data_IF_446007306239
#
_entry.id   IF_446007306239
#
_cell.length_a   1.000
_cell.length_b   1.000
_cell.length_c   1.000
_cell.angle_alpha   90.00
_cell.angle_beta   90.00
_cell.angle_gamma   90.00
#
_symmetry.space_group_name_H-M   'P 1'
#
loop_
_entity.id
_entity.type
_entity.pdbx_description
1 polymer ?
#
# COMPACT_ATOMS: atom_id res chain seq x y z
N UNK A 1 -46.93 16.50 28.32
CA UNK A 1 -47.57 16.42 26.68
C UNK A 1 -46.54 16.76 25.73
N UNK A 2 -45.51 15.90 25.95
CA UNK A 2 -45.14 15.13 24.65
C UNK A 2 -44.65 16.07 23.66
N UNK A 3 -43.13 16.19 23.67
CA UNK A 3 -42.41 16.09 22.10
C UNK A 3 -41.25 15.15 22.43
N UNK A 4 -41.56 13.77 22.36
CA UNK A 4 -40.54 12.61 22.47
C UNK A 4 -40.79 12.56 21.02
N UNK A 5 -39.22 11.98 19.93
CA UNK A 5 -38.80 11.57 18.53
C UNK A 5 -39.42 12.10 17.36
N UNK A 6 -38.19 12.37 16.61
CA UNK A 6 -37.91 11.78 15.38
C UNK A 6 -36.32 11.51 15.43
N UNK A 7 -36.18 10.22 15.23
CA UNK A 7 -35.99 9.13 14.24
C UNK A 7 -34.91 9.49 13.30
N UNK A 8 -33.57 9.12 13.54
CA UNK A 8 -33.43 7.39 12.71
C UNK A 8 -33.76 7.10 11.37
N UNK A 9 -33.36 7.94 10.85
CA UNK A 9 -32.80 7.17 8.65
C UNK A 9 -31.99 7.83 7.96
N UNK A 10 -30.58 7.92 8.15
CA UNK A 10 -30.01 8.27 6.82
C UNK A 10 -29.07 6.49 6.51
N UNK A 11 -29.46 6.07 5.76
CA UNK A 11 -29.22 5.02 4.56
C UNK A 11 -28.61 5.38 4.02
N UNK A 12 -27.78 4.92 3.17
CA UNK A 12 -27.08 5.00 1.82
C UNK A 12 -27.70 4.58 1.15
N UNK A 13 -27.24 5.92 0.04
CA UNK A 13 -27.57 5.82 -1.45
C UNK A 13 -26.40 6.64 -1.97
N UNK A 14 -25.31 6.02 -2.23
CA UNK A 14 -24.51 6.84 -3.41
C UNK A 14 -24.24 5.96 -4.61
N UNK A 15 -24.62 5.85 -5.64
CA UNK A 15 -24.41 5.26 -7.00
C UNK A 15 -24.10 6.02 -7.55
N UNK A 16 -23.37 5.75 -8.45
CA UNK A 16 -22.85 7.01 -9.91
C UNK A 16 -21.72 7.60 -9.89
N UNK A 17 -20.47 6.68 -10.40
CA UNK A 17 -19.72 7.37 -11.31
C UNK A 17 -19.23 8.62 -11.14
N UNK A 18 -18.20 9.13 -9.61
CA UNK A 18 -17.38 10.01 -9.74
C UNK A 18 -15.87 9.41 -9.26
N UNK A 19 -15.14 9.26 -9.80
CA UNK A 19 -13.51 8.67 -9.56
C UNK A 19 -13.38 9.96 -8.44
N UNK A 20 -13.76 9.57 -7.27
CA UNK A 20 -12.84 10.27 -6.34
C UNK A 20 -11.73 9.29 -5.74
N UNK A 21 -10.81 9.94 -6.75
CA UNK A 21 -9.40 9.98 -6.00
C UNK A 21 -9.47 10.50 -4.89
N UNK A 22 -9.51 9.05 -4.06
CA UNK A 22 -9.19 9.52 -2.51
C UNK A 22 -7.44 9.62 -2.17
N UNK A 23 -7.22 10.67 -1.38
CA UNK A 23 -5.92 11.01 -1.72
C UNK A 23 -5.33 10.10 -0.99
N UNK A 24 -3.90 9.47 -2.15
CA UNK A 24 -3.23 8.48 -1.97
C UNK A 24 -2.98 8.09 -0.45
N UNK A 25 -3.05 8.77 0.62
CA UNK A 25 -3.27 8.63 1.86
C UNK A 25 -4.48 7.81 2.84
N UNK A 26 -5.06 8.32 1.51
CA UNK A 26 -6.36 7.38 2.37
C UNK A 26 -7.19 6.30 1.66
N UNK A 27 -6.35 5.82 0.43
CA UNK A 27 -6.13 4.35 0.21
C UNK A 27 -5.69 3.65 0.47
N UNK A 28 -4.23 4.02 1.34
CA UNK A 28 -2.93 3.32 2.06
C UNK A 28 -3.94 2.54 3.52
N UNK A 29 -4.64 3.57 3.49
CA UNK A 29 -5.38 3.50 5.00
C UNK A 29 -6.00 2.22 5.00
N UNK A 30 -7.10 2.21 4.24
CA UNK A 30 -8.04 0.73 3.55
C UNK A 30 -7.64 -0.21 3.50
N UNK A 31 -6.24 -0.38 3.04
CA UNK A 31 -5.44 -1.43 2.31
C UNK A 31 -4.47 -2.13 3.93
N UNK A 32 -4.57 -1.38 4.90
CA UNK A 32 -4.15 -1.42 6.39
C UNK A 32 -4.92 -2.27 7.57
N UNK A 33 -6.77 -2.41 7.39
CA UNK A 33 -7.55 -2.84 8.06
C UNK A 33 -8.38 -3.94 7.30
N UNK A 34 -7.91 -5.19 7.91
CA UNK A 34 -8.51 -6.09 7.62
C UNK A 34 -9.11 -6.82 8.40
N UNK A 35 -10.88 -7.15 8.67
CA UNK A 35 -11.72 -7.29 9.53
C UNK A 35 -12.01 -8.97 9.62
N UNK A 36 -12.29 -9.56 10.51
CA UNK A 36 -12.49 -10.79 10.82
C UNK A 36 -13.93 -11.46 11.92
N UNK A 37 -14.57 -12.69 11.51
CA UNK A 37 -15.48 -12.93 12.03
C UNK A 37 -15.34 -14.50 12.48
N UNK A 38 -15.34 -15.01 13.64
CA UNK A 38 -14.75 -16.00 14.25
C UNK A 38 -16.24 -16.69 14.64
N UNK A 39 -16.55 -18.01 14.58
CA UNK A 39 -17.43 -18.81 15.19
C UNK A 39 -16.70 -20.34 15.76
N UNK A 40 -16.63 -20.46 16.57
CA UNK A 40 -16.09 -21.56 17.45
C UNK A 40 -16.67 -22.36 18.79
N UNK A 41 -16.38 -23.49 18.74
CA UNK A 41 -16.65 -24.14 19.94
C UNK A 41 -15.76 -23.81 20.97
N UNK A 42 -16.06 -23.91 22.16
CA UNK A 42 -14.86 -23.39 23.46
C UNK A 42 -14.90 -24.60 24.50
N UNK A 43 -13.89 -25.32 25.14
CA UNK A 43 -13.90 -26.52 26.42
C UNK A 43 -13.52 -25.44 27.29
N UNK A 44 -13.68 -25.86 28.36
CA UNK A 44 -13.15 -25.91 29.72
C UNK A 44 -12.25 -26.98 29.62
N UNK A 45 -10.61 -26.30 30.35
CA UNK A 45 -9.97 -27.72 30.70
C UNK A 45 -9.59 -27.71 32.10
N UNK A 46 -10.32 -27.24 33.15
CA UNK A 46 -10.38 -27.76 34.35
C UNK A 46 -11.18 -28.28 35.08
N UNK A 47 -12.07 -28.86 34.36
CA UNK A 47 -12.83 -29.62 35.12
C UNK A 47 -12.80 -30.83 35.58
N UNK A 48 -12.63 -30.81 36.95
CA UNK A 48 -12.14 -31.93 37.81
C UNK A 48 -13.23 -32.84 38.18
N UNK A 49 -13.90 -33.83 37.31
CA UNK A 49 -14.87 -34.33 37.61
C UNK A 49 -15.91 -34.60 36.67
N UNK A 50 -15.15 -35.96 35.41
CA UNK A 50 -16.67 -36.82 34.85
C UNK A 50 -17.37 -36.08 33.43
N UNK A 51 -16.73 -34.78 32.81
CA UNK A 51 -17.52 -34.48 31.74
C UNK A 51 -15.62 -34.13 30.81
N UNK A 52 -15.49 -34.58 29.77
CA UNK A 52 -14.55 -34.79 28.94
C UNK A 52 -14.89 -33.71 28.12
N UNK A 53 -16.08 -33.05 28.45
CA UNK A 53 -16.62 -31.89 26.70
C UNK A 53 -17.56 -31.04 28.01
N UNK A 54 -17.15 -29.94 28.56
CA UNK A 54 -18.54 -28.81 28.76
C UNK A 54 -18.85 -28.52 27.13
N UNK A 55 -19.04 -28.38 26.36
CA UNK A 55 -19.20 -27.52 24.81
C UNK A 55 -19.84 -26.43 25.31
N UNK A 56 -18.99 -25.00 24.75
CA UNK A 56 -20.02 -24.26 24.96
C UNK A 56 -19.53 -23.50 23.24
N UNK A 57 -20.49 -22.62 22.70
CA UNK A 57 -20.44 -22.20 21.48
C UNK A 57 -19.81 -20.69 21.55
N UNK A 58 -19.49 -20.11 20.72
CA UNK A 58 -19.55 -18.25 20.57
C UNK A 58 -18.79 -18.31 19.34
N UNK A 59 -18.93 -16.62 19.32
CA UNK A 59 -18.29 -16.02 18.16
C UNK A 59 -17.29 -14.61 18.37
N UNK A 60 -16.91 -14.03 17.36
CA UNK A 60 -16.09 -12.82 17.67
C UNK A 60 -16.09 -12.04 16.42
N UNK A 61 -15.73 -10.75 16.32
CA UNK A 61 -15.67 -9.79 15.52
C UNK A 61 -14.35 -8.86 15.73
N UNK A 62 -13.51 -8.99 15.00
CA UNK A 62 -12.42 -8.58 15.09
C UNK A 62 -12.01 -7.04 13.60
N UNK A 63 -11.36 -6.74 14.80
CA UNK A 63 -10.37 -5.61 13.43
C UNK A 63 -8.65 -5.94 13.37
N UNK A 64 -7.97 -5.89 12.37
CA UNK A 64 -6.90 -5.71 12.21
C UNK A 64 -6.39 -4.64 11.35
N UNK A 65 -5.09 -3.85 11.85
CA UNK A 65 -4.80 -2.87 11.57
C UNK A 65 -3.34 -3.22 11.78
N UNK A 66 -2.77 -3.54 10.06
CA UNK A 66 -1.33 -3.79 9.77
C UNK A 66 -0.44 -2.57 9.84
N UNK A 67 0.37 -3.12 10.81
CA UNK A 67 1.77 -2.16 11.33
C UNK A 67 2.67 -1.91 10.60
N UNK A 68 2.93 -3.51 10.01
CA UNK A 68 4.31 -3.89 9.31
C UNK A 68 3.76 -5.13 8.00
N UNK A 69 4.55 -5.41 7.19
CA UNK A 69 4.60 -6.47 6.53
C UNK A 69 4.41 -7.93 7.70
N UNK A 70 3.05 -9.02 7.42
CA UNK A 70 2.93 -9.65 8.56
C UNK A 70 3.10 -8.97 9.89
N UNK A 71 2.40 -8.23 10.23
CA UNK A 71 2.41 -7.84 11.48
C UNK A 71 1.24 -7.21 11.89
N UNK A 72 -0.11 -7.29 12.59
CA UNK A 72 -0.90 -6.20 12.74
C UNK A 72 -1.31 -6.41 14.32
N UNK A 73 -1.76 -4.77 14.84
CA UNK A 73 -2.43 -4.98 15.48
C UNK A 73 -4.00 -5.57 15.43
N UNK A 74 -4.38 -6.79 16.10
CA UNK A 74 -5.68 -7.37 16.35
C UNK A 74 -6.08 -7.56 17.74
N UNK A 75 -7.56 -6.69 17.27
CA UNK A 75 -8.31 -7.38 18.51
C UNK A 75 -10.15 -6.77 18.21
N UNK A 76 -10.62 -7.34 19.33
CA UNK A 76 -12.11 -6.53 18.92
C UNK A 76 -12.98 -7.49 20.27
N UNK A 77 -14.53 -7.82 19.68
CA UNK A 77 -15.15 -8.76 20.75
C UNK A 77 -15.73 -9.67 20.65
N UNK A 78 -15.82 -10.36 21.47
CA UNK A 78 -16.15 -11.70 21.62
C UNK A 78 -16.81 -11.79 22.85
N UNK A 79 -17.93 -13.25 22.02
CA UNK A 79 -18.98 -13.79 23.28
C UNK A 79 -18.92 -15.71 23.15
N UNK A 80 -18.99 -15.89 24.40
CA UNK A 80 -19.08 -17.02 24.39
C UNK A 80 -20.36 -17.52 25.32
N UNK A 81 -20.83 -18.65 24.99
CA UNK A 81 -21.93 -19.20 26.15
C UNK A 81 -21.69 -20.82 26.73
N UNK A 82 -21.09 -21.09 27.95
CA UNK A 82 -20.86 -22.47 28.14
C UNK A 82 -22.02 -23.02 29.01
N UNK A 83 -22.61 -24.29 28.30
CA UNK A 83 -23.79 -25.03 28.79
C UNK A 83 -22.73 -26.16 29.57
N UNK A 84 -23.56 -25.59 31.03
CA UNK A 84 -23.33 -26.74 31.93
C UNK A 84 -24.21 -28.30 31.90
N UNK A 85 -23.47 -29.43 32.42
CA UNK A 85 -24.64 -30.84 32.42
C UNK A 85 -25.28 -30.48 33.59
N UNK A 86 -25.12 -29.23 34.45
CA UNK A 86 -26.14 -29.79 35.78
C UNK A 86 -26.96 -28.35 36.29
N UNK A 87 -27.04 -27.59 35.35
CA UNK A 87 -28.12 -26.27 35.59
C UNK A 87 -27.36 -25.00 35.53
N UNK A 88 -27.76 -23.68 34.78
CA UNK A 88 -27.34 -22.63 34.58
C UNK A 88 -25.86 -22.30 33.61
N UNK A 89 -26.72 -21.85 32.33
CA UNK A 89 -25.54 -21.58 30.89
C UNK A 89 -24.91 -20.29 31.38
N UNK A 90 -24.06 -20.14 31.49
CA UNK A 90 -22.71 -18.96 31.79
C UNK A 90 -22.52 -18.36 30.91
N UNK A 91 -22.82 -17.01 30.35
CA UNK A 91 -22.00 -16.19 29.38
C UNK A 91 -21.08 -15.16 29.70
N UNK A 92 -19.86 -15.09 28.94
CA UNK A 92 -19.26 -14.30 28.87
C UNK A 92 -19.03 -12.94 27.80
N UNK A 93 -19.22 -11.85 27.89
CA UNK A 93 -18.87 -10.76 26.62
C UNK A 93 -17.84 -10.26 27.49
N UNK A 94 -16.65 -10.11 26.10
CA UNK A 94 -15.15 -10.05 26.80
C UNK A 94 -14.65 -8.99 25.15
N UNK A 95 -13.97 -8.29 25.75
CA UNK A 95 -12.66 -7.52 24.57
C UNK A 95 -11.33 -7.79 24.11
N UNK A 96 -10.82 -8.38 23.46
CA UNK A 96 -9.36 -8.89 23.44
C UNK A 96 -8.97 -8.04 22.43
N UNK A 97 -7.30 -7.48 23.03
CA UNK A 97 -6.50 -6.73 22.05
C UNK A 97 -4.86 -6.99 22.60
N UNK A 98 -3.95 -7.09 21.18
CA UNK A 98 -3.10 -7.14 20.93
C UNK A 98 -2.39 -7.66 19.63
N UNK A 99 -1.43 -8.70 19.29
CA UNK A 99 -0.97 -8.45 17.75
C UNK A 99 -1.04 -9.78 17.08
N UNK A 100 -1.45 -9.72 16.13
CA UNK A 100 -1.32 -10.88 15.00
C UNK A 100 -0.20 -11.06 14.28
N UNK A 101 0.39 -12.11 13.66
CA UNK A 101 2.03 -11.90 12.98
C UNK A 101 1.25 -13.32 12.22
N UNK A 102 1.65 -13.11 10.66
CA UNK A 102 1.62 -13.61 9.50
C UNK A 102 2.51 -13.90 8.66
N UNK A 103 3.31 -15.14 9.25
CA UNK A 103 5.04 -15.57 9.23
C UNK A 103 4.64 -16.22 7.65
N UNK A 104 3.45 -16.81 7.32
CA UNK A 104 3.18 -17.30 5.91
C UNK A 104 3.18 -16.42 4.81
N UNK A 105 3.12 -15.06 5.03
CA UNK A 105 3.36 -13.79 3.96
C UNK A 105 4.29 -13.63 3.66
N UNK A 106 5.96 -14.13 4.11
CA UNK A 106 6.96 -14.65 3.67
C UNK A 106 7.47 -15.35 2.83
N UNK A 107 6.52 -16.33 2.80
CA UNK A 107 6.77 -17.50 2.34
C UNK A 107 5.46 -17.79 1.06
N UNK A 108 6.04 -18.17 -0.07
CA UNK A 108 4.67 -17.82 -1.07
C UNK A 108 4.41 -19.75 -1.17
N UNK A 109 3.27 -19.47 0.11
CA UNK A 109 2.57 -20.96 -0.18
C UNK A 109 1.25 -20.30 0.03
N UNK A 110 0.24 -21.90 -0.26
CA UNK A 110 -1.58 -21.08 -0.76
C UNK A 110 -2.02 -21.43 0.91
N UNK A 111 -2.49 -19.96 1.33
CA UNK A 111 -2.87 -19.45 2.35
C UNK A 111 -2.26 -18.56 3.18
N UNK A 112 -3.00 -18.15 4.47
CA UNK A 112 -2.42 -16.73 5.05
C UNK A 112 -2.61 -18.11 6.62
N UNK A 113 -1.24 -18.46 6.90
CA UNK A 113 -0.85 -19.22 8.88
C UNK A 113 -0.70 -17.97 9.45
N UNK A 114 -1.40 -17.83 10.27
CA UNK A 114 -1.36 -16.83 11.58
C UNK A 114 -1.02 -17.44 12.50
N UNK A 115 -0.37 -16.38 13.75
CA UNK A 115 -0.09 -16.86 15.00
C UNK A 115 -0.76 -15.57 15.41
N UNK A 116 -1.47 -15.68 16.89
CA UNK A 116 -1.85 -14.20 17.50
C UNK A 116 -1.29 -14.35 19.29
N UNK A 117 -1.54 -12.89 19.81
CA UNK A 117 -1.86 -13.28 21.25
C UNK A 117 -2.44 -12.08 21.73
N UNK A 118 -3.58 -12.11 22.26
CA UNK A 118 -4.03 -11.23 23.20
C UNK A 118 -4.13 -10.88 24.45
N UNK A 119 -4.37 -9.66 25.48
CA UNK A 119 -4.92 -9.44 26.67
C UNK A 119 -6.19 -9.33 26.19
N UNK A 120 -7.05 -10.27 26.92
CA UNK A 120 -8.73 -10.48 27.40
C UNK A 120 -9.01 -9.59 28.27
N UNK A 121 -10.55 -8.87 28.43
CA UNK A 121 -10.76 -8.75 29.39
C UNK A 121 -12.67 -8.40 29.28
N UNK A 122 -13.51 -8.89 30.40
CA UNK A 122 -14.68 -9.36 29.79
C UNK A 122 -15.67 -9.12 31.46
N UNK A 123 -17.02 -9.59 31.28
CA UNK A 123 -17.79 -9.62 32.07
C UNK A 123 -18.34 -10.83 31.92
N UNK A 124 -18.97 -11.97 32.71
CA UNK A 124 -19.07 -12.88 33.23
C UNK A 124 -20.79 -12.72 33.87
N UNK A 125 -21.57 -13.18 33.52
CA UNK A 125 -23.11 -12.97 34.17
C UNK A 125 -22.98 -12.78 35.38
N UNK A 126 -22.09 -12.97 36.33
CA UNK A 126 -21.97 -12.87 38.10
C UNK A 126 -20.78 -11.33 38.05
N UNK A 127 -21.06 -10.60 37.14
CA UNK A 127 -20.41 -9.31 36.77
C UNK A 127 -18.94 -9.20 37.42
N UNK A 128 -18.50 -10.47 37.31
CA UNK A 128 -17.33 -10.70 37.79
C UNK A 128 -16.55 -10.36 36.60
N UNK A 129 -15.62 -9.01 37.01
CA UNK A 129 -14.53 -9.32 35.66
C UNK A 129 -12.90 -9.93 35.71
N UNK A 130 -13.60 -10.29 34.31
CA UNK A 130 -12.21 -11.71 33.97
C UNK A 130 -10.96 -10.56 33.27
N UNK A 131 -10.10 -10.99 33.38
CA UNK A 131 -8.75 -10.52 33.04
C UNK A 131 -8.11 -11.93 32.73
N UNK A 132 -7.87 -11.50 31.27
CA UNK A 132 -6.73 -12.84 30.85
C UNK A 132 -5.68 -12.28 29.53
N UNK A 133 -5.13 -13.34 29.12
CA UNK A 133 -4.52 -13.45 27.31
C UNK A 133 -4.85 -14.37 27.21
N UNK A 134 -5.01 -14.83 25.76
CA UNK A 134 -4.94 -15.82 24.77
C UNK A 134 -4.01 -15.55 23.50
N UNK A 135 -3.78 -17.15 23.48
CA UNK A 135 -2.84 -16.72 22.19
C UNK A 135 -3.45 -17.74 21.23
N UNK A 136 -3.32 -18.34 19.70
CA UNK A 136 -3.47 -18.60 19.18
C UNK A 136 -3.15 -19.19 18.02
N UNK A 137 -3.17 -20.32 16.96
CA UNK A 137 -3.11 -20.23 15.72
C UNK A 137 -4.22 -20.25 14.84
N UNK A 138 -4.07 -19.91 13.49
CA UNK A 138 -5.01 -20.08 12.32
C UNK A 138 -4.05 -20.01 11.14
N UNK A 139 -5.14 -20.49 10.03
CA UNK A 139 -4.45 -20.67 8.59
C UNK A 139 -5.89 -20.49 7.97
N UNK A 140 -6.17 -19.29 7.03
CA UNK A 140 -6.53 -18.93 6.17
C UNK A 140 -6.59 -19.02 4.49
N UNK A 141 -7.47 -19.78 4.26
CA UNK A 141 -7.32 -20.81 2.51
C UNK A 141 -8.18 -19.54 2.15
N UNK A 142 -7.62 -18.92 1.14
CA UNK A 142 -7.82 -17.86 -0.22
C UNK A 142 -9.23 -18.49 -0.76
N UNK A 143 -10.60 -18.42 -0.60
CA UNK A 143 -11.76 -18.75 -1.50
C UNK A 143 -12.37 -18.02 -2.53
N UNK A 144 -11.85 -16.86 -2.22
CA UNK A 144 -12.25 -15.65 -3.20
C UNK A 144 -10.99 -14.74 -3.20
N UNK A 145 -10.32 -13.57 -3.84
CA UNK A 145 -9.68 -12.42 -3.63
C UNK A 145 -9.42 -12.16 -2.62
N UNK A 146 -10.60 -11.51 -2.27
CA UNK A 146 -10.39 -11.09 -0.81
C UNK A 146 -11.25 -11.76 0.22
N UNK A 147 -11.82 -12.91 0.63
CA UNK A 147 -11.82 -13.63 1.47
C UNK A 147 -11.33 -14.76 1.39
N UNK A 148 -10.74 -15.17 3.18
CA UNK A 148 -9.90 -16.03 3.74
C UNK A 148 -11.24 -16.87 4.53
N UNK A 149 -10.95 -18.12 4.32
CA UNK A 149 -11.82 -19.18 5.21
C UNK A 149 -10.89 -20.05 6.07
N UNK A 150 -10.67 -20.04 7.05
CA UNK A 150 -9.96 -20.78 7.95
C UNK A 150 -9.94 -21.07 9.02
N UNK A 151 -9.43 -22.87 9.62
CA UNK A 151 -9.39 -22.98 10.87
C UNK A 151 -8.57 -22.12 11.47
N UNK A 152 -8.89 -22.26 13.15
CA UNK A 152 -7.83 -22.15 14.38
C UNK A 152 -7.94 -23.07 15.48
N UNK A 153 -7.18 -22.49 16.27
CA UNK A 153 -7.28 -23.28 17.71
C UNK A 153 -6.81 -21.71 18.42
N UNK A 154 -7.02 -21.98 19.55
CA UNK A 154 -6.77 -21.08 20.64
C UNK A 154 -6.70 -21.53 22.09
N UNK A 155 -5.77 -21.31 23.09
CA UNK A 155 -5.76 -21.51 24.08
C UNK A 155 -6.17 -20.00 25.07
N UNK A 156 -6.87 -19.82 25.69
CA UNK A 156 -7.46 -18.60 26.56
C UNK A 156 -7.22 -19.47 28.33
N UNK A 157 -6.53 -18.34 28.97
CA UNK A 157 -6.49 -18.11 30.27
C UNK A 157 -7.00 -17.47 30.90
N UNK A 158 -7.49 -17.08 31.97
CA UNK A 158 -8.62 -16.05 32.46
C UNK A 158 -8.42 -16.08 33.95
N UNK A 159 -8.27 -14.80 34.84
CA UNK A 159 -8.39 -14.43 36.10
C UNK A 159 -9.40 -14.53 36.44
N UNK A 160 -9.97 -15.38 37.68
CA UNK A 160 -11.60 -15.20 38.42
C UNK A 160 -10.98 -15.46 39.58
N UNK A 161 -11.41 -13.99 40.36
CA UNK A 161 -11.36 -13.95 41.79
C UNK A 161 -12.28 -14.59 42.56
N UNK A 162 -13.45 -14.91 41.98
CA UNK A 162 -14.33 -15.97 42.54
C UNK A 162 -14.15 -17.04 42.46
N UNK A 163 -13.57 -17.31 41.37
CA UNK A 163 -13.28 -19.42 41.01
C UNK A 163 -11.61 -19.48 41.01
N UNK A 164 -11.58 -20.29 40.78
CA UNK A 164 -10.25 -21.37 40.13
C UNK A 164 -10.22 -20.30 38.84
N UNK A 165 -8.84 -20.07 38.40
CA UNK A 165 -8.42 -19.55 37.31
C UNK A 165 -8.55 -20.65 35.88
N UNK A 166 -9.87 -19.99 35.21
CA UNK A 166 -10.24 -21.32 34.35
C UNK A 166 -9.63 -20.96 33.20
N UNK A 167 -9.39 -22.26 32.01
CA UNK A 167 -8.55 -22.49 31.58
C UNK A 167 -9.05 -22.81 30.25
N UNK A 168 -9.26 -22.51 28.89
CA UNK A 168 -9.78 -22.53 27.64
C UNK A 168 -9.28 -22.95 26.44
N UNK A 169 -9.76 -24.19 25.70
CA UNK A 169 -9.96 -24.51 24.05
C UNK A 169 -10.72 -23.77 23.48
N UNK A 170 -10.70 -23.49 22.38
CA UNK A 170 -11.30 -22.63 21.12
C UNK A 170 -10.90 -23.47 20.15
N UNK A 171 -11.94 -24.02 19.66
CA UNK A 171 -11.33 -24.08 18.01
C UNK A 171 -12.30 -23.71 17.25
N UNK A 172 -12.24 -23.58 16.33
CA UNK A 172 -13.50 -22.88 14.81
C UNK A 172 -13.07 -22.78 13.73
N UNK A 173 -13.55 -21.68 13.42
CA UNK A 173 -13.43 -21.40 11.61
C UNK A 173 -13.51 -19.70 11.92
N UNK A 174 -12.88 -19.01 10.93
CA UNK A 174 -12.34 -17.72 11.03
C UNK A 174 -12.68 -17.40 9.55
N UNK A 175 -13.58 -16.63 8.74
CA UNK A 175 -13.93 -15.33 7.90
C UNK A 175 -13.21 -14.31 7.81
N UNK A 176 -11.92 -13.79 6.75
CA UNK A 176 -10.67 -12.92 6.77
C UNK A 176 -11.39 -12.32 5.71
N UNK A 177 -11.50 -11.10 6.09
CA UNK A 177 -11.41 -10.25 4.68
C UNK A 177 -9.97 -10.28 4.33
N UNK A 178 -9.24 -10.99 3.76
CA UNK A 178 -7.73 -10.45 3.63
C UNK A 178 -7.59 -9.21 2.81
N UNK A 179 -6.69 -8.09 3.45
CA UNK A 179 -5.84 -7.49 2.93
C UNK A 179 -5.17 -8.14 1.96
N UNK A 180 -5.62 -7.90 0.63
CA UNK A 180 -4.53 -8.28 -0.50
C UNK A 180 -2.82 -7.79 -0.44
N UNK A 181 -2.20 -8.48 0.57
CA UNK A 181 -1.39 -8.24 1.00
C UNK A 181 -0.86 -9.84 1.25
N UNK A 182 -1.00 -11.44 0.64
CA UNK A 182 0.29 -11.74 -0.13
C UNK A 182 1.01 -10.75 -0.77
N UNK A 183 2.01 -10.44 -0.57
CA UNK A 183 3.12 -9.86 -1.58
C UNK A 183 2.29 -9.70 -2.87
N UNK A 184 1.55 -8.60 -2.94
CA UNK A 184 0.59 -8.39 -4.23
C UNK A 184 1.59 -8.56 -5.37
N UNK A 185 1.50 -9.98 -5.89
CA UNK A 185 2.82 -10.02 -6.84
C UNK A 185 3.48 -8.69 -7.44
N UNK A 186 4.87 -8.63 -6.56
CA UNK A 186 5.22 -7.40 -6.32
C UNK A 186 5.46 -7.44 -8.12
N UNK A 187 4.82 -5.97 -8.61
CA UNK A 187 4.66 -6.12 -9.84
C UNK A 187 6.04 -5.53 -10.26
N UNK A 188 6.67 -6.34 -10.51
CA UNK A 188 8.14 -5.83 -11.20
C UNK A 188 7.79 -4.73 -11.51
N UNK A 189 9.18 -3.68 -10.89
CA UNK A 189 9.08 -2.09 -11.33
C UNK A 189 11.16 -1.50 -10.95
N UNK A 190 11.30 -1.81 -11.78
CA UNK A 190 12.68 -2.16 -12.33
C UNK A 190 13.66 -0.79 -11.43
N UNK A 191 12.54 0.47 -11.43
CA UNK A 191 13.51 1.44 -11.73
C UNK A 191 12.37 2.17 -10.71
N UNK A 192 11.47 1.84 -10.15
CA UNK A 192 10.54 2.15 -9.18
C UNK A 192 10.05 3.82 -9.44
N UNK A 193 9.48 3.88 -11.18
CA UNK A 193 9.19 5.01 -11.32
C UNK A 193 7.12 5.26 -10.67
N UNK A 194 6.90 4.38 -10.38
CA UNK A 194 5.35 3.67 -10.11
C UNK A 194 4.49 3.36 -11.78
N UNK A 195 5.55 2.91 -12.54
CA UNK A 195 4.87 1.89 -13.98
C UNK A 195 5.55 0.68 -13.89
N UNK A 196 4.63 -0.01 -13.58
CA UNK A 196 4.56 -1.75 -13.60
C UNK A 196 5.63 -2.28 -14.91
N UNK A 197 6.38 -3.25 -14.80
CA UNK A 197 7.19 -3.89 -16.10
C UNK A 197 6.84 -3.93 -16.99
N UNK A 198 5.33 -4.54 -17.15
CA UNK A 198 5.03 -4.96 -17.72
C UNK A 198 3.91 -3.86 -18.79
N UNK A 199 3.70 -3.04 -17.99
CA UNK A 199 3.05 -1.47 -18.68
C UNK A 199 4.44 -0.67 -19.01
N UNK A 200 5.05 -0.45 -18.59
CA UNK A 200 6.42 0.28 -18.62
C UNK A 200 6.82 -0.09 -20.24
N UNK A 201 7.18 0.88 -20.61
CA UNK A 201 8.27 0.92 -22.19
C UNK A 201 9.56 0.90 -22.37
N UNK A 202 9.77 1.83 -20.43
CA UNK A 202 11.24 1.99 -20.56
C UNK A 202 11.72 1.29 -19.01
N UNK A 203 11.51 0.09 -18.63
CA UNK A 203 11.42 -0.59 -17.06
C UNK A 203 12.57 -0.48 -16.42
N UNK A 204 13.62 0.24 -17.44
CA UNK A 204 15.16 0.68 -16.51
C UNK A 204 15.36 1.94 -16.11
N UNK A 205 14.49 2.87 -16.98
CA UNK A 205 14.80 3.78 -17.09
C UNK A 205 13.80 4.62 -16.24
N UNK A 206 13.31 5.72 -15.20
CA UNK A 206 13.08 6.20 -14.63
C UNK A 206 12.22 7.11 -15.42
N UNK A 207 10.66 7.32 -15.48
CA UNK A 207 9.93 8.82 -15.99
C UNK A 207 10.36 10.31 -15.81
N UNK A 208 11.11 10.05 -14.95
CA UNK A 208 11.82 11.59 -14.42
C UNK A 208 10.68 12.91 -14.25
N UNK A 209 11.26 14.08 -14.80
CA UNK A 209 10.59 15.12 -14.83
C UNK A 209 10.02 15.41 -15.98
N UNK A 210 10.01 15.47 -16.97
CA UNK A 210 9.79 15.57 -17.87
C UNK A 210 8.95 13.98 -18.91
N UNK A 211 7.24 13.31 -18.13
CA UNK A 211 7.22 12.39 -18.81
C UNK A 211 6.80 12.48 -20.36
N UNK A 212 7.25 11.38 -21.08
CA UNK A 212 6.83 11.10 -22.62
C UNK A 212 5.45 10.71 -22.27
N UNK A 213 4.22 11.90 -23.23
CA UNK A 213 3.19 11.66 -23.48
C UNK A 213 2.62 10.45 -24.13
N UNK A 214 3.26 9.41 -24.83
CA UNK A 214 3.40 8.32 -25.87
C UNK A 214 4.01 7.48 -25.30
N UNK A 215 4.96 7.42 -24.50
CA UNK A 215 5.56 5.80 -23.95
C UNK A 215 5.63 6.22 -22.47
N UNK A 216 4.24 5.43 -22.17
CA UNK A 216 4.38 5.00 -20.77
C UNK A 216 5.70 4.48 -19.90
N UNK A 217 5.80 5.04 -18.44
CA UNK A 217 7.06 4.74 -18.03
C UNK A 217 8.55 5.41 -18.57
N UNK A 218 8.02 6.20 -19.63
CA UNK A 218 9.53 6.86 -20.62
C UNK A 218 9.57 8.65 -20.10
N UNK A 219 10.82 8.54 -20.26
CA UNK A 219 10.57 10.23 -19.84
C UNK A 219 11.36 10.40 -21.20
N UNK A 220 10.75 11.91 -21.70
CA UNK A 220 11.13 12.75 -22.94
C UNK A 220 12.25 12.56 -23.32
N UNK A 221 12.28 12.76 -24.70
CA UNK A 221 13.80 12.76 -25.36
C UNK A 221 13.97 14.07 -25.06
N UNK A 222 15.34 13.92 -25.57
CA UNK A 222 16.12 14.68 -25.92
C UNK A 222 17.13 14.41 -27.06
N UNK A 223 16.95 14.75 -27.90
CA UNK A 223 17.54 14.18 -29.47
C UNK A 223 19.18 14.64 -29.45
N UNK A 224 19.45 15.83 -29.06
CA UNK A 224 20.85 16.51 -29.59
C UNK A 224 21.62 16.74 -28.20
N UNK A 225 21.45 16.02 -27.23
CA UNK A 225 21.43 16.04 -26.03
C UNK A 225 22.25 17.26 -25.07
N UNK A 226 21.48 18.54 -25.85
CA UNK A 226 21.96 19.99 -25.01
C UNK A 226 20.97 20.36 -23.86
N UNK A 227 20.36 19.10 -22.95
CA UNK A 227 19.70 19.50 -21.90
C UNK A 227 18.16 19.62 -21.90
N UNK A 228 17.81 20.45 -23.04
CA UNK A 228 16.05 20.60 -22.78
C UNK A 228 15.74 18.92 -23.90
N UNK A 229 15.09 19.13 -23.53
CA UNK A 229 13.77 17.76 -24.07
C UNK A 229 12.84 18.69 -25.19
N UNK A 230 12.78 17.70 -26.32
CA UNK A 230 12.55 17.29 -27.37
C UNK A 230 10.86 18.50 -27.47
N UNK A 231 10.07 18.12 -26.58
CA UNK A 231 8.91 19.41 -26.36
C UNK A 231 9.13 20.84 -25.91
N UNK A 232 10.21 21.39 -25.22
CA UNK A 232 10.79 22.48 -24.66
C UNK A 232 11.65 23.06 -25.52
N UNK A 233 12.61 22.27 -26.06
CA UNK A 233 13.19 23.01 -27.06
C UNK A 233 12.48 23.26 -28.97
N UNK A 234 13.34 24.39 -28.72
CA UNK A 234 12.97 25.06 -30.52
C UNK A 234 13.82 23.98 -31.66
N UNK A 235 14.93 23.56 -31.25
CA UNK A 235 16.07 23.07 -32.13
C UNK A 235 16.23 21.44 -31.60
N UNK A 236 15.29 20.60 -31.99
CA UNK A 236 15.59 18.93 -31.38
C UNK A 236 16.34 18.33 -31.85
N UNK A 237 16.71 19.09 -33.11
CA UNK A 237 18.05 18.36 -33.54
C UNK A 237 19.50 18.46 -34.11
N UNK A 238 19.27 19.77 -33.17
CA UNK A 238 20.68 20.79 -33.41
C UNK A 238 20.68 21.54 -32.14
N UNK A 239 22.16 20.95 -31.45
CA UNK A 239 22.27 20.99 -30.22
C UNK A 239 22.65 22.96 -29.70
N UNK A 240 21.91 23.77 -28.62
CA UNK A 240 22.17 24.99 -28.19
C UNK A 240 24.12 25.10 -28.45
N UNK A 241 24.92 24.33 -28.47
CA UNK A 241 26.40 24.66 -27.93
C UNK A 241 27.37 24.32 -28.93
N UNK A 242 27.99 25.43 -29.42
CA UNK A 242 28.49 26.43 -28.57
C UNK A 242 28.23 27.52 -27.92
N UNK A 243 27.11 28.14 -28.82
CA UNK A 243 26.73 29.60 -28.49
C UNK A 243 25.06 29.57 -28.31
N UNK A 244 25.04 29.62 -27.29
CA UNK A 244 23.47 29.21 -27.52
C UNK A 244 22.59 30.71 -27.62
N UNK A 245 21.05 30.71 -28.46
CA UNK A 245 20.26 31.51 -28.62
C UNK A 245 19.30 31.68 -27.28
N UNK A 246 19.20 32.86 -26.79
CA UNK A 246 18.56 33.33 -25.59
C UNK A 246 17.35 33.50 -25.97
N UNK A 247 16.91 33.55 -27.26
CA UNK A 247 15.55 33.78 -27.86
C UNK A 247 15.17 32.54 -28.25
N UNK A 248 15.46 31.45 -28.73
CA UNK A 248 15.49 30.10 -29.09
C UNK A 248 15.50 28.91 -28.34
N UNK A 249 15.21 28.69 -27.29
CA UNK A 249 16.00 27.84 -26.38
C UNK A 249 16.01 26.68 -27.43
N UNK A 250 16.98 26.31 -26.79
CA UNK A 250 17.76 24.88 -27.33
C UNK A 250 18.57 24.99 -28.89
N UNK A 251 18.33 26.15 -29.63
CA UNK A 251 19.12 26.64 -30.31
C UNK A 251 20.37 27.32 -30.38
N UNK A 252 21.29 26.69 -31.20
CA UNK A 252 22.33 27.88 -31.78
C UNK A 252 22.19 28.83 -31.87
N UNK A 253 23.27 30.09 -32.38
CA UNK A 253 23.06 31.20 -32.60
C UNK A 253 23.57 30.78 -34.10
N UNK A 254 22.63 31.74 -35.55
CA UNK A 254 22.98 31.41 -36.42
C UNK A 254 24.25 31.87 -37.02
N UNK A 255 24.81 30.51 -37.57
CA UNK A 255 26.11 30.82 -38.41
C UNK A 255 25.63 30.43 -39.71
N UNK A 256 25.75 31.54 -41.09
CA UNK A 256 25.19 31.50 -42.27
C UNK A 256 26.28 30.67 -42.91
N UNK A 257 27.34 30.84 -42.71
CA UNK A 257 28.57 30.17 -43.83
C UNK A 257 29.26 28.80 -43.15
N UNK A 258 29.13 28.77 -41.96
CA UNK A 258 29.32 27.42 -41.01
C UNK A 258 30.81 27.66 -40.79
N UNK A 259 31.22 28.51 -40.22
CA UNK A 259 32.56 28.67 -40.11
C UNK A 259 33.07 28.76 -38.58
N UNK A 260 32.07 28.87 -37.45
CA UNK A 260 31.99 28.35 -36.20
C UNK A 260 32.36 29.99 -35.21
N UNK A 261 32.25 31.12 -36.11
CA UNK A 261 31.23 32.40 -35.59
C UNK A 261 30.11 32.52 -35.73
N UNK A 262 29.68 33.49 -34.50
CA UNK A 262 27.67 33.26 -34.99
C UNK A 262 27.81 34.73 -35.60
N UNK A 263 26.94 34.96 -36.51
CA UNK A 263 26.69 35.97 -37.61
C UNK A 263 26.34 37.10 -36.98
N UNK A 264 26.09 37.38 -35.32
CA UNK A 264 26.19 38.50 -34.66
C UNK A 264 27.72 38.87 -34.57
N UNK A 265 28.34 38.28 -34.52
CA UNK A 265 30.02 38.16 -34.14
C UNK A 265 30.88 38.07 -35.22
N UNK A 266 30.48 37.44 -36.52
CA UNK A 266 31.23 37.82 -37.85
C UNK A 266 30.99 38.61 -38.70
N UNK A 267 32.33 39.09 -39.32
CA UNK A 267 32.92 40.67 -39.60
C UNK A 267 32.42 40.02 -41.26
N UNK A 268 32.37 38.34 -41.84
CA UNK A 268 32.20 38.45 -42.79
C UNK A 268 31.22 37.40 -42.95
N UNK A 269 29.53 37.47 -42.47
CA UNK A 269 29.11 36.40 -42.64
C UNK A 269 28.48 35.47 -43.59
N UNK A 270 29.14 35.66 -44.82
CA UNK A 270 28.28 35.12 -45.89
C UNK A 270 29.91 34.87 -46.38
N UNK A 271 30.99 33.99 -45.82
CA UNK A 271 32.17 33.86 -46.09
C UNK A 271 33.28 32.84 -45.35
N UNK A 272 32.93 31.92 -45.36
CA UNK A 272 33.53 30.76 -44.91
C UNK A 272 35.01 30.89 -44.77
N UNK A 273 35.24 31.27 -42.89
CA UNK A 273 36.61 31.24 -42.96
C UNK A 273 37.07 29.64 -42.07
N UNK A 274 37.66 28.92 -42.60
CA UNK A 274 38.22 28.00 -41.69
C UNK A 274 38.58 28.52 -40.51
N UNK A 275 38.42 27.58 -39.42
CA UNK A 275 38.68 28.04 -38.04
C UNK A 275 39.09 29.14 -37.47
N UNK A 276 37.42 29.63 -37.60
CA UNK A 276 37.04 30.90 -37.56
C UNK A 276 37.48 32.36 -37.63
N UNK A 277 38.12 32.06 -39.10
CA UNK A 277 39.10 33.54 -39.87
C UNK A 277 40.18 33.57 -38.98
N UNK A 278 40.79 35.30 -39.16
CA UNK A 278 42.04 35.65 -38.44
C UNK A 278 41.75 36.45 -37.05
N UNK A 279 43.07 35.83 -36.59
CA UNK A 279 43.03 36.86 -35.70
C UNK A 279 42.55 38.40 -35.07
N UNK A 280 42.43 38.92 -36.07
CA UNK A 280 42.19 40.24 -36.37
C UNK A 280 40.74 40.43 -36.81
N UNK A 281 39.95 39.67 -37.15
CA UNK A 281 39.06 39.59 -37.95
C UNK A 281 38.40 38.01 -37.73
N UNK A 282 37.62 38.33 -36.73
CA UNK A 282 36.62 36.91 -36.16
C UNK A 282 35.73 36.66 -37.21
N UNK A 283 35.52 35.51 -38.61
CA UNK A 283 34.84 35.27 -39.52
C UNK A 283 35.88 35.77 -40.93
N UNK A 284 36.84 36.43 -40.92
CA UNK A 284 37.48 36.69 -42.26
C UNK A 284 38.34 35.88 -42.74
N UNK A 285 38.55 35.80 -43.95
CA UNK A 285 40.02 35.19 -44.25
C UNK A 285 41.36 36.43 -44.65
N UNK A 286 42.34 36.28 -44.18
CA UNK A 286 43.12 37.43 -44.43
C UNK A 286 43.24 38.06 -46.42
N UNK A 287 42.67 39.35 -46.27
CA UNK A 287 42.81 40.28 -47.16
C UNK A 287 41.09 40.44 -47.78
N UNK A 288 39.61 39.48 -47.49
CA UNK A 288 38.87 39.71 -47.79
C UNK A 288 38.27 41.13 -47.15
N UNK A 289 37.48 42.11 -47.73
CA UNK A 289 37.21 43.20 -47.15
C UNK A 289 35.80 43.05 -46.66
N UNK A 290 35.52 43.28 -44.93
CA UNK A 290 33.98 43.56 -44.85
C UNK A 290 33.81 44.71 -45.06
N UNK A 291 32.66 44.41 -46.19
CA UNK A 291 31.90 45.50 -46.61
C UNK A 291 31.84 47.17 -46.54
#
# INVERSE_FOLDING_TARGET
>A
MTRVTRSLAALVVISGTAAWSAPAGAQDLFDRIAPDIEVFGIVNLEAEGDSAFDPGVGGAIHLSVNLLPGLGLHGGTQFFVLSPAAHESTYYLGTRLGARLHPTRYFDIWGDGYVEAHWVWGISEHQISAHGFDVGIGYDFPLAPVIGLGPFVRFSWMKDPGASNPMFLSFGVSVSLMTFTRHGEEVPDEDLDGVPDHEDICPAIPIGRHPDPHNAGCPARDRDEDGLVDPEDACPSEPMWPHPDTDHPGCPLADADGDGVPDDHDLCPHTFAPDGGDALREGCLEGDSPF
#
